data_IF_725267271966
#
_entry.id   IF_725267271966
#
_cell.length_a   1.000
_cell.length_b   1.000
_cell.length_c   1.000
_cell.angle_alpha   90.00
_cell.angle_beta   90.00
_cell.angle_gamma   90.00
#
_symmetry.space_group_name_H-M   'P 1'
#
loop_
_entity.id
_entity.type
_entity.pdbx_description
1 polymer ?
#
# COMPACT_ATOMS: atom_id res chain seq x y z
N UNK A 1 31.36 42.63 41.85
CA UNK A 1 30.85 41.90 40.89
C UNK A 1 29.22 41.91 40.94
N UNK A 2 28.53 42.06 42.23
CA UNK A 2 27.18 42.69 42.05
C UNK A 2 26.93 43.86 40.80
N UNK A 3 27.50 44.88 41.28
CA UNK A 3 27.74 46.57 40.59
C UNK A 3 28.33 45.68 39.30
N UNK A 4 28.49 45.29 38.65
CA UNK A 4 29.40 45.03 37.12
C UNK A 4 28.46 44.00 36.32
N UNK A 5 27.30 43.13 37.41
CA UNK A 5 26.27 42.63 36.62
C UNK A 5 25.48 43.75 36.55
N UNK A 6 24.94 44.15 37.79
CA UNK A 6 23.61 44.92 37.57
C UNK A 6 23.89 45.78 36.46
N UNK A 7 24.78 46.96 35.83
CA UNK A 7 25.69 47.30 34.89
C UNK A 7 25.37 46.83 33.61
N UNK A 8 25.84 45.61 33.32
CA UNK A 8 25.61 44.65 32.27
C UNK A 8 24.03 44.08 31.98
N UNK A 9 23.29 43.86 32.80
CA UNK A 9 21.63 43.39 33.01
C UNK A 9 21.15 44.83 32.45
N UNK A 10 21.40 45.99 32.74
CA UNK A 10 20.30 47.14 32.65
C UNK A 10 20.91 47.65 31.05
N UNK A 11 22.08 47.29 30.91
CA UNK A 11 22.69 47.45 29.34
C UNK A 11 22.41 46.75 28.38
N UNK A 12 21.89 45.95 28.66
CA UNK A 12 21.36 45.02 27.61
C UNK A 12 19.69 44.67 27.39
N UNK A 13 19.58 45.29 28.44
CA UNK A 13 17.40 45.51 28.75
C UNK A 13 17.45 46.88 28.01
N UNK A 14 18.62 47.81 27.29
CA UNK A 14 18.30 48.80 26.83
C UNK A 14 18.06 50.02 27.79
N UNK A 15 17.87 49.98 29.17
CA UNK A 15 17.31 50.75 30.21
C UNK A 15 18.42 51.94 30.46
N UNK A 16 20.05 52.18 29.50
CA UNK A 16 20.65 53.19 30.15
C UNK A 16 20.66 54.37 29.06
N UNK A 17 20.47 55.19 30.04
CA UNK A 17 21.02 56.43 28.44
C UNK A 17 22.35 56.34 28.56
N UNK A 18 23.38 57.34 27.82
CA UNK A 18 24.55 57.27 27.66
C UNK A 18 25.68 58.18 29.35
N UNK A 19 24.65 59.25 29.73
CA UNK A 19 24.80 59.78 30.94
C UNK A 19 25.17 58.98 31.95
N UNK A 20 24.80 58.18 31.94
CA UNK A 20 24.46 57.32 33.41
C UNK A 20 25.11 55.88 33.34
N UNK A 21 25.33 55.62 32.30
CA UNK A 21 26.45 54.52 31.94
C UNK A 21 27.81 54.77 32.09
N UNK A 22 27.99 56.12 31.41
CA UNK A 22 29.66 56.57 31.61
C UNK A 22 29.85 56.86 33.42
N UNK A 23 28.53 57.65 34.44
CA UNK A 23 28.90 57.63 35.65
C UNK A 23 28.74 55.98 36.33
N UNK A 24 28.25 55.43 35.62
CA UNK A 24 28.52 53.77 36.41
C UNK A 24 29.71 53.03 35.69
N UNK A 25 29.87 53.33 35.26
CA UNK A 25 31.12 52.64 34.57
C UNK A 25 32.54 53.75 35.45
N UNK A 26 32.07 54.60 36.12
CA UNK A 26 33.10 55.71 36.80
C UNK A 26 33.20 55.45 37.87
N UNK A 27 31.88 54.77 38.59
CA UNK A 27 31.87 54.24 39.97
C UNK A 27 32.20 52.33 39.62
N UNK A 28 32.29 51.81 38.27
CA UNK A 28 33.26 50.69 38.81
C UNK A 28 34.62 50.67 38.54
N UNK A 29 34.97 51.91 38.54
CA UNK A 29 36.98 52.46 38.04
C UNK A 29 36.80 52.35 39.43
N UNK A 30 36.37 53.23 40.41
CA UNK A 30 37.06 53.51 41.32
C UNK A 30 36.69 52.01 42.58
N UNK A 31 35.98 51.28 42.40
CA UNK A 31 36.04 49.98 42.99
C UNK A 31 36.97 49.33 42.49
N UNK A 32 37.59 49.32 41.25
CA UNK A 32 38.50 48.82 40.88
C UNK A 32 39.81 49.01 40.92
N UNK A 33 39.69 50.12 41.83
CA UNK A 33 41.28 50.10 42.42
C UNK A 33 41.20 49.68 43.34
N UNK A 34 40.49 48.87 44.14
CA UNK A 34 41.11 47.97 45.46
C UNK A 34 40.28 46.77 45.06
N UNK A 35 40.62 46.03 43.90
CA UNK A 35 40.57 44.85 43.85
C UNK A 35 41.88 44.47 42.97
N UNK A 36 42.53 43.30 43.52
CA UNK A 36 43.78 42.57 42.76
C UNK A 36 43.57 41.72 41.40
N UNK A 37 43.86 42.00 40.78
CA UNK A 37 43.39 41.57 39.27
C UNK A 37 43.95 40.45 38.73
N UNK A 38 44.33 39.73 39.88
CA UNK A 38 44.64 37.96 40.02
C UNK A 38 43.76 37.60 40.28
N UNK A 39 42.59 38.40 41.21
CA UNK A 39 41.83 37.57 42.07
C UNK A 39 40.16 37.45 41.58
N UNK A 40 40.19 38.05 40.38
CA UNK A 40 38.73 38.50 39.47
C UNK A 40 38.17 37.03 39.47
N UNK A 41 36.86 37.30 39.81
CA UNK A 41 35.81 36.16 39.72
C UNK A 41 35.65 35.31 38.46
N UNK A 42 35.92 35.13 37.49
CA UNK A 42 36.32 34.41 35.95
C UNK A 42 34.64 33.76 36.09
N UNK A 43 34.69 32.71 37.21
CA UNK A 43 33.35 32.14 36.84
C UNK A 43 32.08 32.80 36.70
N UNK A 44 32.03 33.53 37.65
CA UNK A 44 30.63 34.79 37.40
C UNK A 44 30.84 35.37 36.18
N UNK A 45 31.72 36.14 36.13
CA UNK A 45 31.93 36.51 34.45
C UNK A 45 31.52 36.10 33.51
N UNK A 46 31.82 34.66 33.53
CA UNK A 46 31.49 34.06 32.24
C UNK A 46 29.87 33.51 32.83
N UNK A 47 29.54 32.57 34.24
CA UNK A 47 28.04 32.84 34.00
C UNK A 47 27.14 34.43 33.59
N UNK A 48 27.25 35.72 33.89
CA UNK A 48 26.61 36.41 33.55
C UNK A 48 26.33 36.48 31.55
N UNK A 49 27.37 36.22 31.34
CA UNK A 49 27.52 35.50 29.46
C UNK A 49 26.41 34.66 29.05
N UNK A 50 26.75 33.36 29.81
CA UNK A 50 25.90 32.11 29.70
C UNK A 50 24.29 32.10 30.50
N UNK A 51 24.03 33.14 31.10
CA UNK A 51 22.46 33.14 31.91
C UNK A 51 21.53 34.02 31.02
N UNK A 52 22.64 35.11 30.29
CA UNK A 52 21.47 35.71 29.55
C UNK A 52 21.29 34.98 28.14
N UNK A 53 19.85 35.17 27.35
CA UNK A 53 19.02 34.58 26.42
C UNK A 53 19.17 36.18 25.62
N UNK A 54 20.08 37.14 25.97
CA UNK A 54 20.15 38.34 25.30
C UNK A 54 21.08 38.57 24.33
N UNK A 55 21.11 39.45 22.99
CA UNK A 55 21.36 39.91 21.90
C UNK A 55 22.94 39.69 21.94
N UNK A 56 23.38 38.90 21.19
CA UNK A 56 24.80 38.43 21.00
C UNK A 56 25.74 40.28 20.87
N UNK A 57 24.78 40.73 19.90
CA UNK A 57 25.00 42.11 19.61
C UNK A 57 25.25 43.15 21.11
N UNK A 58 24.27 43.19 21.79
CA UNK A 58 24.34 43.84 22.85
C UNK A 58 25.47 43.58 23.80
N UNK A 59 25.92 42.29 23.86
CA UNK A 59 27.49 42.16 24.64
C UNK A 59 28.32 42.95 24.33
N UNK A 60 28.70 42.32 23.16
CA UNK A 60 29.61 42.69 22.14
C UNK A 60 29.75 44.61 22.56
N UNK A 61 28.29 44.94 21.93
CA UNK A 61 28.57 46.49 22.43
C UNK A 61 29.21 46.79 23.94
N UNK A 62 28.65 46.29 24.64
CA UNK A 62 28.62 46.61 26.26
C UNK A 62 30.14 46.41 26.35
N UNK A 63 31.13 45.43 26.05
CA UNK A 63 32.10 45.24 25.70
C UNK A 63 33.01 45.93 25.54
N UNK A 64 32.71 46.65 24.08
CA UNK A 64 33.32 47.84 23.33
C UNK A 64 33.31 49.27 24.35
N UNK A 65 32.22 49.41 24.94
CA UNK A 65 31.54 50.92 25.73
C UNK A 65 32.83 50.69 26.42
N UNK A 66 33.12 49.37 27.39
CA UNK A 66 33.65 49.63 28.55
C UNK A 66 35.04 50.04 28.01
N UNK A 67 35.61 49.04 27.13
CA UNK A 67 36.99 49.22 26.61
C UNK A 67 37.31 50.53 26.44
N UNK A 68 35.94 51.09 25.65
CA UNK A 68 36.71 52.94 25.32
C UNK A 68 36.67 53.68 26.65
N UNK A 69 35.64 53.85 27.47
CA UNK A 69 35.57 54.26 28.94
C UNK A 69 37.15 54.30 29.85
N UNK A 70 38.03 53.30 30.13
CA UNK A 70 38.78 52.42 30.40
C UNK A 70 39.84 53.30 29.75
N UNK A 71 40.06 53.19 28.23
CA UNK A 71 41.32 53.61 27.41
C UNK A 71 41.11 55.13 27.50
N UNK A 72 40.33 55.48 27.45
CA UNK A 72 39.89 57.24 27.35
C UNK A 72 40.66 58.00 28.65
N UNK A 73 40.49 57.23 30.01
CA UNK A 73 40.81 57.24 31.05
C UNK A 73 42.53 57.12 31.01
N UNK A 74 43.00 56.02 30.49
CA UNK A 74 44.04 55.54 30.60
C UNK A 74 44.97 57.34 29.76
N UNK A 75 44.89 57.53 28.55
CA UNK A 75 45.19 58.28 27.72
C UNK A 75 45.50 60.14 28.41
N UNK A 76 44.17 60.28 28.52
CA UNK A 76 43.77 61.43 29.59
C UNK A 76 44.62 61.06 30.71
N UNK A 77 45.14 60.42 31.69
CA UNK A 77 45.86 60.43 32.67
C UNK A 77 47.05 60.55 32.40
N UNK A 78 47.42 60.04 31.24
CA UNK A 78 49.17 59.73 30.59
C UNK A 78 49.15 61.14 29.85
N UNK A 79 48.51 61.79 29.65
CA UNK A 79 48.78 62.56 28.79
C UNK A 79 49.13 64.16 29.69
N UNK A 80 47.99 64.04 31.08
CA UNK A 80 48.56 65.11 32.13
C UNK A 80 49.07 64.22 32.73
N UNK A 81 49.94 63.62 32.96
CA UNK A 81 51.65 63.05 33.88
C UNK A 81 50.58 63.17 35.38
N UNK A 82 49.11 62.61 34.98
CA UNK A 82 48.47 62.26 36.35
C UNK A 82 48.47 60.88 36.73
N UNK A 83 48.95 59.77 36.35
CA UNK A 83 48.83 58.02 36.36
C UNK A 83 49.29 57.83 37.68
N UNK A 84 48.27 57.48 38.45
CA UNK A 84 48.91 57.03 39.57
C UNK A 84 48.66 55.38 39.56
N UNK A 85 49.60 55.21 41.18
CA UNK A 85 49.87 53.86 40.83
C UNK A 85 48.15 52.87 40.80
N UNK A 86 47.34 53.35 41.72
CA UNK A 86 46.08 52.89 41.94
C UNK A 86 45.31 52.70 40.54
N UNK A 87 45.14 53.88 39.71
CA UNK A 87 44.93 53.81 38.59
C UNK A 87 45.02 53.06 37.55
N UNK A 88 46.67 52.20 37.50
CA UNK A 88 47.04 51.31 36.72
C UNK A 88 46.58 49.94 37.32
N UNK A 89 46.03 49.79 38.74
CA UNK A 89 44.92 48.38 39.55
C UNK A 89 43.89 48.04 38.71
N UNK A 90 43.17 50.23 38.43
CA UNK A 90 41.30 49.88 38.09
C UNK A 90 41.96 49.15 36.80
N UNK A 91 42.91 50.20 35.95
CA UNK A 91 42.92 49.78 33.75
C UNK A 91 42.90 48.54 33.71
N UNK A 92 44.15 47.68 34.58
CA UNK A 92 44.50 46.12 34.63
C UNK A 92 43.52 45.61 35.32
N UNK A 93 42.74 45.68 35.91
CA UNK A 93 41.16 44.97 36.37
C UNK A 93 40.41 45.29 35.72
N UNK A 94 39.77 46.19 34.58
CA UNK A 94 39.27 46.39 34.14
C UNK A 94 39.12 45.91 32.58
N UNK A 95 40.13 45.93 32.19
CA UNK A 95 41.22 45.24 31.02
C UNK A 95 40.69 43.91 30.91
N UNK A 96 40.99 43.35 32.28
CA UNK A 96 40.96 41.72 32.66
C UNK A 96 39.35 41.18 32.66
N UNK A 97 38.70 42.14 33.30
CA UNK A 97 36.83 41.66 33.08
C UNK A 97 36.42 42.26 31.55
N UNK A 98 37.18 43.09 30.66
CA UNK A 98 36.93 42.86 29.53
C UNK A 98 37.34 41.72 28.87
N UNK A 99 38.47 41.11 28.66
CA UNK A 99 38.92 39.88 28.42
C UNK A 99 38.17 38.66 28.29
N UNK A 100 37.80 38.40 29.61
CA UNK A 100 36.86 37.45 30.20
C UNK A 100 35.30 37.63 30.17
N UNK A 101 35.25 38.61 29.72
CA UNK A 101 33.77 38.85 29.28
C UNK A 101 33.55 38.10 27.52
N UNK A 102 35.11 38.79 26.77
CA UNK A 102 35.13 38.61 25.53
C UNK A 102 35.10 37.05 24.85
N UNK A 103 36.13 36.44 25.97
CA UNK A 103 36.21 34.77 25.91
C UNK A 103 35.22 33.95 25.56
N UNK A 104 34.28 34.73 26.90
CA UNK A 104 32.85 34.11 27.59
C UNK A 104 32.11 34.18 26.06
N UNK A 105 32.06 35.26 25.63
CA UNK A 105 31.02 35.90 24.28
C UNK A 105 31.35 34.64 23.34
N UNK A 106 32.94 34.69 22.79
CA UNK A 106 33.41 33.80 21.75
C UNK A 106 32.87 32.67 21.94
N UNK A 107 33.15 31.92 23.53
CA UNK A 107 32.86 30.30 23.63
C UNK A 107 31.57 30.18 23.48
N UNK A 108 30.53 30.92 24.13
CA UNK A 108 28.90 30.81 23.88
C UNK A 108 28.45 30.92 22.06
N UNK A 109 29.41 31.78 22.08
CA UNK A 109 28.85 31.83 19.94
C UNK A 109 29.22 30.39 19.30
N UNK A 110 30.65 30.26 19.97
CA UNK A 110 31.19 28.59 19.13
C UNK A 110 30.66 27.93 19.62
N UNK A 111 29.80 27.39 20.53
CA UNK A 111 28.65 26.58 21.12
C UNK A 111 27.84 26.15 20.60
N UNK A 112 26.81 27.32 20.33
CA UNK A 112 25.34 28.08 19.57
C UNK A 112 25.55 27.32 18.58
N UNK A 113 26.86 27.82 17.73
CA UNK A 113 26.80 27.81 16.17
C UNK A 113 26.91 25.88 15.89
N UNK A 114 27.63 25.31 16.53
CA UNK A 114 27.71 24.22 16.39
C UNK A 114 26.18 23.41 16.91
N UNK A 115 25.65 23.79 17.88
CA UNK A 115 24.14 23.42 18.04
C UNK A 115 23.44 23.33 16.79
N UNK A 116 23.35 25.17 16.70
CA UNK A 116 22.71 25.14 15.57
C UNK A 116 22.52 24.76 14.17
N UNK A 117 23.96 24.25 13.66
CA UNK A 117 24.69 23.19 12.70
C UNK A 117 24.10 21.87 12.72
N UNK A 118 24.44 21.13 14.19
CA UNK A 118 24.03 19.84 14.65
C UNK A 118 21.78 19.61 14.37
N UNK A 119 21.40 21.02 14.91
CA UNK A 119 20.01 20.76 15.01
C UNK A 119 19.64 20.58 13.65
N UNK A 120 20.59 21.54 12.25
CA UNK A 120 20.00 21.41 11.03
C UNK A 120 19.90 20.24 10.49
N UNK A 121 21.17 19.52 10.72
CA UNK A 121 21.05 17.98 10.33
C UNK A 121 20.01 17.46 10.31
N UNK A 122 20.00 17.21 12.06
CA UNK A 122 18.97 16.52 12.61
C UNK A 122 17.44 16.75 11.68
N UNK A 123 17.02 18.10 11.96
CA UNK A 123 15.97 18.26 10.80
C UNK A 123 16.00 17.89 9.29
N UNK A 124 17.18 17.96 8.76
CA UNK A 124 17.13 17.34 7.36
C UNK A 124 17.18 15.68 7.33
N UNK A 125 17.84 15.52 8.31
CA UNK A 125 17.69 13.63 8.42
C UNK A 125 15.64 12.99 8.60
N UNK A 126 15.15 14.27 9.86
CA UNK A 126 13.93 13.61 10.23
C UNK A 126 12.96 13.71 9.02
N UNK A 127 13.26 15.07 8.46
CA UNK A 127 12.59 14.89 7.19
C UNK A 127 12.88 13.99 5.88
N UNK A 128 13.98 13.68 5.58
CA UNK A 128 14.50 12.69 4.74
C UNK A 128 13.96 10.92 5.34
N UNK A 129 13.99 10.65 6.49
CA UNK A 129 13.24 9.61 7.05
C UNK A 129 11.88 9.57 6.79
N UNK A 130 10.92 10.66 7.02
CA UNK A 130 9.88 10.74 7.04
C UNK A 130 9.29 10.84 5.61
N UNK A 131 10.09 11.21 4.68
CA UNK A 131 10.03 10.91 3.18
C UNK A 131 9.78 9.38 2.55
N UNK A 132 10.80 8.67 3.50
CA UNK A 132 11.32 7.27 3.48
C UNK A 132 10.07 6.66 3.65
N UNK A 133 9.65 6.88 5.24
CA UNK A 133 8.81 6.43 5.70
C UNK A 133 7.46 6.37 4.92
N UNK A 134 6.91 7.10 3.98
CA UNK A 134 5.67 7.48 3.79
C UNK A 134 5.83 6.80 1.95
N UNK A 135 7.21 6.49 1.61
CA UNK A 135 7.16 5.62 -0.18
C UNK A 135 7.46 4.10 0.70
N UNK A 136 7.92 3.87 1.69
CA UNK A 136 7.33 2.33 2.49
C UNK A 136 6.00 1.68 2.67
N UNK A 137 5.46 3.11 3.12
CA UNK A 137 3.83 2.96 3.81
C UNK A 137 3.43 2.73 2.17
N UNK A 138 3.43 3.57 1.16
CA UNK A 138 2.80 3.54 -0.26
C UNK A 138 3.00 2.18 -1.05
N UNK A 139 4.33 1.57 -0.84
CA UNK A 139 4.71 0.45 -1.39
C UNK A 139 4.19 -0.86 -0.36
N UNK A 140 3.79 -0.98 0.51
CA UNK A 140 3.41 -1.84 1.37
C UNK A 140 2.14 -1.87 0.88
N UNK A 141 1.39 -0.78 0.80
CA UNK A 141 -0.33 -1.13 0.64
C UNK A 141 -0.29 -1.69 -0.97
N UNK A 142 0.24 -1.45 -1.64
CA UNK A 142 1.13 -1.80 -3.53
C UNK A 142 0.93 -2.88 -3.34
N UNK A 143 2.01 -3.40 -2.27
CA UNK A 143 2.09 -4.82 -2.02
C UNK A 143 1.32 -6.15 -1.87
N UNK A 144 0.45 -4.99 -0.41
CA UNK A 144 -0.95 -5.95 0.00
C UNK A 144 -2.18 -5.94 -1.12
N UNK A 145 -2.46 -4.98 -1.98
CA UNK A 145 -3.49 -5.24 -2.88
C UNK A 145 -3.07 -6.11 -4.24
N UNK A 146 -1.44 -6.61 -4.18
CA UNK A 146 -1.01 -7.75 -4.86
C UNK A 146 -1.22 -8.73 -4.75
N UNK A 147 -0.89 -9.07 -3.13
CA UNK A 147 -1.18 -10.28 -2.52
C UNK A 147 -2.31 -10.52 -2.19
N UNK A 148 -3.37 -9.62 -2.37
CA UNK A 148 -5.17 -9.76 -1.93
C UNK A 148 -5.15 -10.54 -3.58
N UNK A 149 -5.08 -9.77 -4.33
CA UNK A 149 -5.17 -10.57 -5.92
C UNK A 149 -4.88 -11.52 -6.21
N UNK A 150 -2.96 -11.81 -5.57
CA UNK A 150 -2.79 -13.34 -6.13
C UNK A 150 -3.31 -14.00 -4.85
N UNK A 151 -4.07 -13.73 -4.01
CA UNK A 151 -4.74 -15.06 -3.29
C UNK A 151 -6.09 -15.77 -3.88
N UNK A 152 -6.61 -14.29 -4.48
CA UNK A 152 -7.92 -14.43 -4.99
C UNK A 152 -7.64 -15.40 -6.56
N UNK A 153 -6.75 -15.17 -7.24
CA UNK A 153 -6.22 -15.82 -8.44
C UNK A 153 -5.95 -17.06 -7.87
N UNK A 154 -4.81 -17.57 -7.06
CA UNK A 154 -4.62 -18.40 -6.62
C UNK A 154 -6.06 -19.50 -6.21
N UNK A 155 -6.80 -18.86 -5.20
CA UNK A 155 -8.04 -19.70 -4.53
C UNK A 155 -8.72 -20.11 -5.86
N UNK A 156 -9.39 -19.02 -6.88
CA UNK A 156 -9.65 -19.25 -8.28
C UNK A 156 -9.35 -20.62 -8.83
N UNK A 157 -7.80 -20.53 -8.86
CA UNK A 157 -7.04 -21.80 -9.85
C UNK A 157 -7.04 -23.26 -9.11
N UNK A 158 -7.29 -23.04 -7.73
CA UNK A 158 -7.69 -24.01 -7.24
C UNK A 158 -8.79 -24.86 -7.15
N UNK A 159 -9.87 -23.52 -6.83
CA UNK A 159 -11.61 -24.18 -7.53
C UNK A 159 -11.50 -24.91 -8.91
N UNK A 160 -10.92 -24.13 -9.29
CA UNK A 160 -10.73 -25.09 -11.08
C UNK A 160 -10.74 -26.34 -11.12
N UNK A 161 -9.19 -26.65 -10.14
CA UNK A 161 -8.98 -27.70 -10.31
C UNK A 161 -9.32 -29.09 -9.44
N UNK A 162 -10.01 -28.40 -8.50
CA UNK A 162 -10.74 -29.42 -7.56
C UNK A 162 -12.02 -29.74 -8.46
N UNK A 163 -12.79 -28.74 -8.86
CA UNK A 163 -13.87 -29.29 -9.75
C UNK A 163 -13.85 -29.80 -10.62
N UNK A 164 -12.24 -29.75 -11.63
CA UNK A 164 -12.22 -31.18 -12.28
C UNK A 164 -11.50 -32.18 -12.04
N UNK A 165 -11.03 -32.22 -10.46
CA UNK A 165 -10.69 -33.62 -9.95
C UNK A 165 -11.45 -33.91 -9.83
N UNK A 166 -12.82 -33.91 -9.24
CA UNK A 166 -14.10 -33.99 -8.70
C UNK A 166 -15.12 -34.78 -10.07
N UNK A 167 -14.69 -33.97 -10.78
CA UNK A 167 -15.97 -34.44 -12.41
C UNK A 167 -14.88 -35.61 -12.49
N UNK A 168 -13.25 -35.74 -12.86
CA UNK A 168 -12.99 -36.69 -13.63
C UNK A 168 -13.25 -38.06 -12.93
N UNK A 169 -12.98 -37.85 -11.08
CA UNK A 169 -13.08 -39.22 -10.32
C UNK A 169 -14.07 -39.47 -10.24
N UNK A 170 -15.43 -38.69 -10.15
CA UNK A 170 -16.55 -38.93 -10.42
C UNK A 170 -16.93 -39.56 -11.76
N UNK A 171 -16.14 -39.47 -12.98
CA UNK A 171 -16.63 -39.81 -14.04
C UNK A 171 -15.93 -41.67 -14.20
N UNK A 172 -15.06 -41.13 -13.87
CA UNK A 172 -14.20 -43.02 -13.90
C UNK A 172 -15.09 -43.80 -12.81
N UNK A 173 -15.48 -43.39 -11.72
CA UNK A 173 -15.87 -44.34 -10.88
C UNK A 173 -17.25 -44.82 -11.51
N UNK A 174 -17.98 -43.82 -12.55
CA UNK A 174 -19.15 -44.45 -12.85
C UNK A 174 -18.34 -45.29 -14.08
N UNK A 175 -17.14 -45.09 -14.88
CA UNK A 175 -17.08 -46.30 -16.24
C UNK A 175 -16.54 -47.62 -14.83
N UNK A 176 -16.36 -47.23 -14.27
CA UNK A 176 -15.95 -48.83 -13.44
C UNK A 176 -16.89 -49.24 -12.99
N UNK A 177 -18.14 -49.15 -12.68
CA UNK A 177 -19.25 -49.57 -12.06
C UNK A 177 -20.14 -50.24 -13.79
N UNK A 178 -20.11 -49.78 -14.63
CA UNK A 178 -20.25 -50.57 -16.02
C UNK A 178 -19.72 -51.66 -16.41
N UNK A 179 -18.40 -51.65 -16.41
CA UNK A 179 -17.54 -52.41 -17.00
C UNK A 179 -17.74 -53.64 -15.86
N UNK A 180 -17.28 -53.38 -14.44
CA UNK A 180 -18.05 -54.75 -13.63
C UNK A 180 -19.38 -55.35 -14.41
N UNK A 181 -20.05 -55.10 -15.16
CA UNK A 181 -21.46 -55.49 -15.13
C UNK A 181 -21.93 -55.77 -17.11
N UNK A 182 -20.62 -55.63 -17.30
CA UNK A 182 -20.48 -55.50 -19.14
C UNK A 182 -20.88 -56.79 -19.67
N UNK A 183 -20.59 -57.67 -19.22
CA UNK A 183 -20.92 -59.51 -19.75
C UNK A 183 -22.66 -59.47 -19.99
N UNK A 184 -23.43 -58.81 -18.92
CA UNK A 184 -24.77 -59.49 -18.54
C UNK A 184 -25.89 -58.04 -19.58
N UNK A 185 -24.99 -56.36 -19.68
CA UNK A 185 -25.65 -55.77 -19.70
C UNK A 185 -26.14 -55.68 -21.43
N UNK A 186 -26.99 -55.50 -21.60
CA UNK A 186 -27.54 -55.55 -23.61
C UNK A 186 -27.07 -53.61 -23.90
N UNK A 187 -26.36 -54.05 -24.71
CA UNK A 187 -25.48 -52.25 -25.46
C UNK A 187 -26.82 -51.30 -25.17
N UNK A 188 -27.84 -51.67 -25.48
CA UNK A 188 -28.53 -50.23 -25.34
C UNK A 188 -28.68 -49.74 -23.82
N UNK A 189 -28.77 -50.67 -23.37
CA UNK A 189 -28.74 -50.01 -21.57
C UNK A 189 -27.20 -49.30 -21.15
N UNK A 190 -26.41 -49.91 -21.89
CA UNK A 190 -24.87 -49.42 -21.19
C UNK A 190 -24.54 -48.09 -22.39
N UNK A 191 -24.85 -47.80 -23.95
CA UNK A 191 -25.14 -46.17 -24.13
C UNK A 191 -26.15 -45.22 -23.22
N UNK A 192 -27.18 -45.65 -22.91
CA UNK A 192 -28.02 -45.12 -21.94
C UNK A 192 -27.40 -44.49 -20.91
N UNK A 193 -26.69 -45.24 -20.44
CA UNK A 193 -26.39 -45.00 -19.00
C UNK A 193 -24.92 -43.88 -19.28
N UNK A 194 -23.96 -44.36 -19.96
CA UNK A 194 -23.08 -43.72 -20.19
C UNK A 194 -23.88 -42.06 -21.27
N UNK A 195 -24.53 -41.67 -22.11
CA UNK A 195 -24.94 -41.15 -22.59
C UNK A 195 -25.40 -39.67 -21.00
N UNK A 196 -26.12 -40.46 -20.06
CA UNK A 196 -26.67 -39.70 -18.92
C UNK A 196 -25.80 -39.15 -18.12
N UNK A 197 -25.22 -39.77 -17.97
CA UNK A 197 -23.68 -39.97 -17.13
C UNK A 197 -22.73 -38.80 -17.35
N UNK A 198 -22.85 -38.89 -18.96
CA UNK A 198 -21.94 -37.83 -19.50
C UNK A 198 -22.64 -36.43 -19.51
N UNK A 199 -23.66 -36.48 -19.49
CA UNK A 199 -24.50 -35.33 -19.44
C UNK A 199 -24.27 -34.00 -18.13
N UNK A 200 -24.66 -35.52 -17.50
CA UNK A 200 -24.40 -34.90 -15.97
C UNK A 200 -23.15 -34.41 -15.28
N UNK A 201 -22.18 -35.68 -15.60
CA UNK A 201 -20.66 -34.96 -15.33
C UNK A 201 -20.51 -33.15 -15.81
N UNK A 202 -20.75 -33.36 -17.90
CA UNK A 202 -20.36 -31.73 -18.37
C UNK A 202 -21.28 -30.84 -17.61
N UNK A 203 -22.38 -31.21 -16.81
CA UNK A 203 -23.32 -30.29 -16.46
C UNK A 203 -22.77 -29.77 -15.19
N UNK A 204 -22.14 -30.40 -14.72
CA UNK A 204 -21.49 -30.49 -13.56
C UNK A 204 -20.39 -29.39 -12.96
N UNK A 205 -19.48 -29.46 -14.42
CA UNK A 205 -18.76 -28.89 -14.91
C UNK A 205 -18.96 -27.50 -15.34
N UNK A 206 -19.95 -27.26 -15.87
CA UNK A 206 -20.27 -26.45 -16.45
C UNK A 206 -20.44 -25.42 -15.01
N UNK A 207 -21.33 -25.66 -15.05
CA UNK A 207 -22.08 -25.13 -13.20
C UNK A 207 -20.71 -24.08 -12.48
N UNK A 208 -19.76 -25.68 -12.32
CA UNK A 208 -18.94 -24.84 -11.64
C UNK A 208 -17.79 -23.77 -11.89
N UNK A 209 -17.70 -24.28 -13.28
CA UNK A 209 -16.87 -23.30 -14.14
C UNK A 209 -17.47 -21.65 -13.94
N UNK A 210 -19.24 -21.84 -14.28
CA UNK A 210 -19.51 -20.42 -14.46
C UNK A 210 -19.55 -19.90 -13.11
N UNK A 211 -19.67 -20.91 -11.50
CA UNK A 211 -19.57 -20.22 -10.38
C UNK A 211 -18.47 -19.81 -10.43
N UNK A 212 -17.16 -20.30 -11.00
CA UNK A 212 -15.75 -19.57 -10.64
C UNK A 212 -15.59 -17.93 -11.32
N UNK A 213 -16.44 -18.17 -12.58
CA UNK A 213 -16.26 -16.53 -13.32
C UNK A 213 -16.38 -16.11 -12.73
N UNK A 214 -18.06 -16.17 -11.83
CA UNK A 214 -18.64 -15.08 -10.99
C UNK A 214 -18.32 -14.77 -10.22
N UNK A 215 -17.27 -15.19 -9.48
CA UNK A 215 -16.12 -15.42 -8.23
C UNK A 215 -15.31 -14.59 -8.81
N UNK A 216 -14.34 -14.93 -10.16
CA UNK A 216 -13.44 -14.05 -10.50
C UNK A 216 -13.55 -13.25 -11.32
N UNK A 217 -14.70 -12.44 -11.04
CA UNK A 217 -15.16 -11.68 -12.58
C UNK A 217 -14.98 -12.10 -13.98
N UNK A 218 -14.27 -12.96 -14.60
CA UNK A 218 -13.68 -13.23 -15.66
C UNK A 218 -14.55 -13.90 -16.40
N UNK A 219 -15.20 -13.03 -17.14
CA UNK A 219 -16.07 -13.18 -18.49
C UNK A 219 -15.77 -14.59 -19.26
N UNK A 220 -16.65 -16.00 -18.86
CA UNK A 220 -16.39 -16.98 -19.71
C UNK A 220 -17.53 -16.43 -21.21
N UNK A 221 -16.89 -16.04 -22.24
CA UNK A 221 -18.02 -15.49 -23.58
C UNK A 221 -16.91 -15.76 -24.18
N UNK A 222 -17.46 -16.86 -25.07
CA UNK A 222 -17.03 -16.82 -26.12
C UNK A 222 -17.47 -15.75 -27.49
N UNK A 223 -18.30 -14.71 -27.37
CA UNK A 223 -18.61 -14.00 -28.15
C UNK A 223 -17.73 -12.48 -28.45
N UNK A 224 -17.54 -12.24 -29.59
CA UNK A 224 -16.64 -11.56 -29.71
C UNK A 224 -17.07 -9.76 -29.99
N UNK A 225 -17.86 -9.41 -28.71
CA UNK A 225 -18.69 -8.34 -29.06
C UNK A 225 -17.75 -7.09 -27.93
N UNK A 226 -17.50 -6.42 -28.53
CA UNK A 226 -16.58 -4.58 -28.55
C UNK A 226 -17.67 -3.74 -27.50
N UNK A 227 -19.10 -3.74 -27.30
CA UNK A 227 -20.13 -3.05 -26.78
C UNK A 227 -20.54 -4.53 -25.68
N UNK A 228 -21.39 -3.43 -24.41
CA UNK A 228 -21.66 -4.59 -23.37
C UNK A 228 -22.98 -4.48 -23.50
N UNK A 229 -23.82 -3.43 -23.97
CA UNK A 229 -25.31 -3.12 -24.54
C UNK A 229 -25.93 -3.29 -25.12
N UNK A 230 -25.50 -4.48 -26.28
CA UNK A 230 -26.24 -4.62 -27.17
C UNK A 230 -26.30 -5.98 -28.03
N UNK A 231 -25.04 -6.88 -27.33
CA UNK A 231 -24.63 -8.47 -27.22
C UNK A 231 -26.26 -8.94 -27.16
N UNK A 232 -27.27 -9.23 -27.87
CA UNK A 232 -28.11 -10.45 -27.66
C UNK A 232 -27.16 -11.92 -28.53
N UNK A 233 -26.72 -12.34 -27.43
CA UNK A 233 -25.77 -13.86 -27.73
C UNK A 233 -26.69 -14.64 -27.30
N UNK A 234 -27.15 -15.89 -28.15
CA UNK A 234 -27.60 -16.95 -27.76
C UNK A 234 -26.83 -17.94 -27.38
N UNK A 235 -27.31 -18.80 -26.55
CA UNK A 235 -26.50 -19.81 -25.33
C UNK A 235 -25.39 -20.72 -26.44
N UNK A 236 -25.66 -20.69 -27.84
CA UNK A 236 -25.04 -21.52 -28.70
C UNK A 236 -23.83 -20.71 -28.83
N UNK A 237 -23.84 -19.65 -29.03
CA UNK A 237 -22.89 -18.37 -29.44
C UNK A 237 -21.90 -17.97 -28.67
N UNK A 238 -22.48 -18.56 -27.36
CA UNK A 238 -21.82 -18.03 -25.71
C UNK A 238 -21.00 -19.49 -25.22
N UNK A 239 -21.22 -20.49 -25.69
CA UNK A 239 -20.88 -21.57 -25.16
C UNK A 239 -20.71 -22.82 -25.96
N UNK A 240 -20.01 -22.31 -27.57
CA UNK A 240 -20.24 -23.47 -28.60
C UNK A 240 -19.95 -24.89 -28.14
N UNK A 241 -19.13 -24.92 -26.81
CA UNK A 241 -18.20 -26.53 -27.08
C UNK A 241 -19.35 -26.99 -25.87
N UNK A 242 -20.07 -26.80 -25.18
CA UNK A 242 -20.13 -27.06 -24.45
C UNK A 242 -21.85 -27.56 -24.72
N UNK A 243 -22.28 -26.63 -25.88
CA UNK A 243 -23.62 -27.10 -26.76
C UNK A 243 -23.75 -27.98 -28.09
N UNK A 244 -22.34 -28.48 -28.53
CA UNK A 244 -22.00 -29.51 -29.29
C UNK A 244 -21.79 -30.64 -28.51
N UNK A 245 -21.25 -30.38 -27.47
CA UNK A 245 -20.95 -31.40 -26.62
C UNK A 245 -22.11 -32.11 -25.93
N UNK A 246 -23.43 -31.37 -25.63
CA UNK A 246 -24.60 -31.84 -24.85
C UNK A 246 -25.30 -32.42 -26.65
N UNK A 247 -25.07 -31.83 -27.48
CA UNK A 247 -25.78 -32.42 -28.43
C UNK A 247 -25.85 -33.63 -28.68
N UNK A 248 -24.15 -33.86 -28.74
CA UNK A 248 -23.58 -35.20 -29.44
C UNK A 248 -24.09 -36.28 -28.12
N UNK A 249 -24.29 -36.31 -27.08
CA UNK A 249 -24.71 -36.88 -26.00
C UNK A 249 -26.21 -37.31 -25.92
N UNK A 250 -26.56 -36.00 -26.38
CA UNK A 250 -28.36 -36.58 -26.59
C UNK A 250 -28.63 -37.09 -27.77
N UNK A 251 -27.66 -36.91 -28.54
CA UNK A 251 -28.21 -37.86 -30.09
C UNK A 251 -27.78 -38.97 -29.57
N UNK A 252 -26.48 -39.59 -28.91
CA UNK A 252 -26.34 -40.80 -28.61
C UNK A 252 -27.45 -41.56 -27.74
N UNK A 253 -28.02 -40.60 -26.56
CA UNK A 253 -28.91 -41.05 -25.60
C UNK A 253 -30.68 -41.49 -26.68
N UNK A 254 -30.61 -40.37 -27.89
CA UNK A 254 -31.90 -41.09 -28.73
C UNK A 254 -31.50 -42.07 -29.66
N UNK A 255 -30.42 -42.09 -29.98
CA UNK A 255 -29.86 -43.38 -30.91
C UNK A 255 -30.03 -44.93 -29.69
N UNK A 256 -29.73 -45.13 -28.70
CA UNK A 256 -29.52 -46.19 -27.67
C UNK A 256 -31.24 -46.11 -27.18
N UNK A 257 -31.88 -45.11 -27.55
CA UNK A 257 -33.77 -45.44 -27.40
C UNK A 257 -34.25 -46.38 -28.73
N UNK A 258 -33.45 -45.46 -29.59
CA UNK A 258 -34.03 -46.57 -30.96
C UNK A 258 -33.20 -48.05 -31.19
N UNK A 259 -31.96 -48.52 -30.95
CA UNK A 259 -31.54 -49.26 -30.87
C UNK A 259 -32.19 -50.39 -29.61
N UNK A 260 -32.45 -49.95 -28.44
CA UNK A 260 -33.61 -50.76 -27.68
C UNK A 260 -35.44 -50.97 -28.43
N UNK A 261 -35.58 -49.89 -29.05
CA UNK A 261 -37.19 -50.19 -29.72
C UNK A 261 -36.55 -51.37 -30.84
N UNK A 262 -35.72 -51.27 -31.34
CA UNK A 262 -35.37 -52.15 -32.85
C UNK A 262 -34.98 -53.48 -32.25
N UNK A 263 -34.44 -53.59 -31.57
CA UNK A 263 -34.29 -55.00 -31.18
C UNK A 263 -34.91 -55.86 -30.05
N UNK A 264 -35.95 -55.06 -29.69
CA UNK A 264 -36.98 -55.75 -28.44
C UNK A 264 -38.30 -54.76 -28.51
N UNK A 265 -39.26 -56.04 -29.22
CA UNK A 265 -40.38 -55.93 -29.56
C UNK A 265 -41.21 -55.74 -28.06
N UNK A 266 -40.96 -56.03 -27.10
CA UNK A 266 -41.48 -55.26 -25.94
C UNK A 266 -41.28 -54.55 -25.35
N UNK A 267 -40.63 -53.57 -25.62
CA UNK A 267 -40.43 -52.34 -24.94
C UNK A 267 -41.53 -51.31 -24.54
N UNK A 268 -42.51 -51.72 -24.90
CA UNK A 268 -43.90 -51.14 -24.89
C UNK A 268 -44.26 -51.20 -24.03
N UNK A 269 -44.24 -53.04 -23.14
CA UNK A 269 -45.25 -53.61 -22.56
C UNK A 269 -45.43 -52.55 -21.27
N UNK A 270 -44.68 -51.74 -20.75
CA UNK A 270 -44.81 -50.81 -19.57
C UNK A 270 -45.88 -50.03 -19.73
N UNK A 271 -45.76 -49.09 -20.88
CA UNK A 271 -46.57 -48.10 -21.58
C UNK A 271 -47.70 -48.89 -21.54
N UNK A 272 -47.86 -49.85 -22.41
CA UNK A 272 -49.14 -50.18 -22.69
C UNK A 272 -49.74 -50.47 -22.09
N UNK A 273 -49.51 -50.96 -20.19
CA UNK A 273 -49.90 -51.70 -19.26
C UNK A 273 -50.32 -50.33 -18.51
N UNK A 274 -49.69 -48.97 -18.65
CA UNK A 274 -50.30 -47.67 -18.24
C UNK A 274 -51.13 -47.15 -19.04
N UNK A 275 -50.98 -47.12 -20.16
CA UNK A 275 -52.06 -46.33 -21.09
C UNK A 275 -53.43 -46.98 -22.15
N UNK A 276 -52.78 -48.55 -21.80
CA UNK A 276 -53.96 -48.87 -22.80
C UNK A 276 -54.12 -48.88 -24.16
N UNK A 277 -52.98 -48.83 -24.84
CA UNK A 277 -52.65 -48.46 -26.38
C UNK A 277 -52.89 -49.39 -27.19
N UNK A 278 -53.85 -49.58 -28.10
CA UNK A 278 -53.62 -50.76 -29.10
C UNK A 278 -52.55 -51.18 -29.87
N UNK A 279 -52.13 -52.50 -30.06
CA UNK A 279 -50.91 -52.95 -30.63
C UNK A 279 -50.58 -51.95 -32.07
N UNK A 280 -51.24 -51.63 -32.76
CA UNK A 280 -51.34 -50.74 -34.28
C UNK A 280 -50.49 -49.61 -34.13
N UNK A 281 -50.49 -49.08 -33.31
CA UNK A 281 -49.60 -47.86 -32.29
C UNK A 281 -48.36 -48.10 -32.41
N UNK A 282 -47.44 -49.56 -32.06
CA UNK A 282 -46.58 -49.58 -32.35
C UNK A 282 -45.32 -49.31 -33.01
N UNK A 283 -46.16 -49.60 -34.43
CA UNK A 283 -44.91 -49.64 -35.68
C UNK A 283 -45.11 -48.03 -35.64
N UNK A 284 -46.69 -47.35 -35.25
CA UNK A 284 -46.36 -45.96 -35.73
C UNK A 284 -45.40 -44.89 -34.98
N UNK A 285 -45.11 -45.41 -33.55
CA UNK A 285 -44.58 -45.34 -32.66
C UNK A 285 -43.21 -45.18 -32.92
N UNK A 286 -42.75 -46.34 -33.34
CA UNK A 286 -41.51 -46.93 -34.12
C UNK A 286 -40.98 -45.96 -35.08
N UNK A 287 -41.69 -45.79 -35.74
CA UNK A 287 -41.85 -44.72 -36.72
C UNK A 287 -41.55 -43.42 -36.65
N UNK A 288 -42.36 -42.79 -35.61
CA UNK A 288 -42.32 -41.44 -35.14
C UNK A 288 -41.08 -40.76 -34.39
N UNK A 289 -40.67 -42.11 -33.79
CA UNK A 289 -39.28 -42.10 -33.00
C UNK A 289 -38.21 -42.12 -34.00
N UNK A 290 -38.28 -42.39 -35.20
CA UNK A 290 -37.04 -43.03 -36.36
C UNK A 290 -37.05 -41.03 -36.95
N UNK A 291 -38.28 -40.91 -37.07
CA UNK A 291 -39.11 -39.40 -37.54
C UNK A 291 -38.34 -38.31 -37.03
N UNK A 292 -38.46 -38.36 -35.48
CA UNK A 292 -37.93 -37.34 -34.63
C UNK A 292 -36.56 -37.15 -34.47
N UNK A 293 -35.82 -38.87 -34.54
CA UNK A 293 -34.29 -38.46 -34.73
C UNK A 293 -33.74 -37.74 -35.97
N UNK A 294 -33.79 -38.00 -36.67
CA UNK A 294 -33.80 -37.78 -38.28
C UNK A 294 -34.26 -36.02 -38.42
N UNK A 295 -35.11 -35.76 -37.81
CA UNK A 295 -35.69 -34.16 -38.28
C UNK A 295 -35.31 -33.64 -36.77
N UNK A 296 -34.55 -33.88 -35.60
CA UNK A 296 -33.60 -33.40 -34.86
C UNK A 296 -32.42 -33.68 -35.41
N UNK A 297 -31.76 -34.58 -36.00
CA UNK A 297 -30.55 -34.17 -36.60
C UNK A 297 -30.31 -33.22 -37.75
N UNK A 298 -31.36 -33.40 -38.40
CA UNK A 298 -31.60 -32.35 -40.20
C UNK A 298 -31.35 -31.08 -39.25
N UNK A 299 -32.35 -30.45 -38.34
CA UNK A 299 -32.30 -29.30 -37.42
C UNK A 299 -31.57 -28.82 -37.15
N UNK A 300 -30.27 -29.82 -36.03
CA UNK A 300 -28.96 -29.36 -36.05
C UNK A 300 -27.76 -29.38 -36.95
N UNK A 301 -27.85 -29.92 -37.68
CA UNK A 301 -27.27 -29.80 -38.61
C UNK A 301 -27.29 -28.64 -39.62
N UNK A 302 -28.87 -28.26 -40.01
CA UNK A 302 -29.04 -26.98 -40.30
C UNK A 302 -28.37 -25.21 -39.73
N UNK A 303 -28.46 -25.42 -38.19
CA UNK A 303 -28.05 -24.70 -37.27
C UNK A 303 -26.72 -24.79 -37.20
N UNK A 304 -25.51 -25.54 -37.29
CA UNK A 304 -24.02 -26.03 -37.00
C UNK A 304 -23.72 -25.92 -38.11
N UNK A 305 -24.21 -25.37 -39.37
CA UNK A 305 -23.71 -24.87 -40.69
C UNK A 305 -23.76 -23.27 -40.71
N UNK A 306 -22.56 -23.02 -40.32
CA UNK A 306 -22.06 -21.86 -40.12
C UNK A 306 -23.23 -20.81 -41.40
N UNK A 307 -23.73 -20.06 -41.04
CA UNK A 307 -24.14 -18.92 -42.19
C UNK A 307 -22.90 -18.64 -42.08
N UNK A 308 -22.53 -18.34 -43.24
CA UNK A 308 -21.45 -17.08 -44.11
C UNK A 308 -22.23 -15.98 -43.93
N UNK A 309 -21.83 -15.39 -43.02
CA UNK A 309 -22.76 -13.92 -43.06
C UNK A 309 -21.05 -13.24 -42.96
N UNK A 310 -21.32 -12.92 -44.30
CA UNK A 310 -20.13 -11.64 -44.67
C UNK A 310 -20.09 -10.28 -43.73
N UNK A 311 -18.91 -10.09 -43.28
CA UNK A 311 -18.43 -8.98 -42.76
C UNK A 311 -18.33 -8.84 -41.22
#
# INVERSE_FOLDING_TARGET
>A
MEKIQIIYEQYTMNKYGEEKLENDFKDLYELAKNINPAALPYAQLTTLIFRDDMDEEATDAFIQRLTRFYTKIFEFKKNNNDLKKLDAVSIATLAKVKEHLSLALSQKNSLYNKQKQELSNLKKLLKDEQAHLANLQDQTDNYKEKYDKMTIDFLSMMGIFSTIIFAVFGGLSQIGAIGDNLAETPISKILMYISLSAITLILIVFISFNAISKLTHLKLRSCNCEDEKSCACNVYQKHPTLSFSLFFFIDLFLFSIILKATRHSDWLDPIHRMLSLPIRLESIIKISLIASFLSFNIYMFCKLIPSKKNK
#
